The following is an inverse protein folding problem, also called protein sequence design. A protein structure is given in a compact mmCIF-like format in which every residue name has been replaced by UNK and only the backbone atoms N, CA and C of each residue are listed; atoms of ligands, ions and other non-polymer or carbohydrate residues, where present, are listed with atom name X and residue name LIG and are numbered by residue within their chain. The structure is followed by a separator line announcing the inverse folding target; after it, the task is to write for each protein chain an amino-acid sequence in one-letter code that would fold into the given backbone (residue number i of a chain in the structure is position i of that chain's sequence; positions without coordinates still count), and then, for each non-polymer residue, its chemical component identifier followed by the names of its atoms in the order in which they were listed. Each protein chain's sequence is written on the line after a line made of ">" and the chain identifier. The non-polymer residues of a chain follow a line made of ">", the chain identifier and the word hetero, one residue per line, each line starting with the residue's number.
data_IF_882815294426
#
_entry.id   IF_882815294426
#
_cell.length_a   1.000
_cell.length_b   1.000
_cell.length_c   1.000
_cell.angle_alpha   90.00
_cell.angle_beta   90.00
_cell.angle_gamma   90.00
#
_symmetry.space_group_name_H-M   'P 1'
#
loop_
_entity.id
_entity.type
_entity.pdbx_description
1 polymer ?
#
# COMPACT_ATOMS: atom_id res chain seq x y z
N UNK A 1 16.14 -17.83 -49.35
CA UNK A 1 16.34 -17.30 -48.08
C UNK A 1 15.29 -17.59 -47.16
N UNK A 2 15.93 -18.35 -46.35
CA UNK A 2 15.31 -19.44 -45.07
C UNK A 2 15.78 -18.49 -43.89
N UNK A 3 14.34 -17.40 -43.22
CA UNK A 3 14.43 -16.83 -42.36
C UNK A 3 15.48 -18.12 -41.09
N UNK A 4 16.44 -17.87 -40.63
CA UNK A 4 16.43 -18.57 -38.80
C UNK A 4 16.12 -17.98 -38.26
N UNK A 5 14.95 -18.43 -37.87
CA UNK A 5 14.36 -18.17 -36.36
C UNK A 5 15.95 -18.31 -35.27
N UNK A 6 16.04 -17.13 -34.40
CA UNK A 6 16.63 -17.17 -33.59
C UNK A 6 15.89 -17.21 -32.33
N UNK A 7 16.34 -19.13 -32.38
CA UNK A 7 16.05 -19.19 -30.86
C UNK A 7 16.97 -18.98 -29.98
N UNK A 8 16.55 -17.95 -29.03
CA UNK A 8 17.09 -17.82 -27.60
C UNK A 8 17.24 -18.44 -26.67
N UNK A 9 18.18 -19.04 -26.38
CA UNK A 9 18.05 -20.22 -25.11
C UNK A 9 17.96 -19.12 -24.25
N UNK A 10 17.10 -19.99 -23.88
CA UNK A 10 15.91 -20.15 -22.42
C UNK A 10 16.82 -20.07 -21.22
N UNK A 11 17.51 -19.12 -21.04
CA UNK A 11 18.34 -19.00 -19.60
C UNK A 11 17.56 -19.94 -18.85
N UNK A 12 19.14 -21.02 -17.68
CA UNK A 12 18.18 -21.88 -17.05
C UNK A 12 18.02 -20.58 -15.45
N UNK A 13 16.67 -20.49 -15.27
CA UNK A 13 15.85 -19.93 -14.30
C UNK A 13 15.14 -20.89 -13.73
N UNK A 14 15.60 -20.74 -12.14
CA UNK A 14 15.07 -22.05 -11.22
C UNK A 14 14.10 -21.00 -10.45
N UNK A 15 13.01 -21.11 -10.53
CA UNK A 15 11.66 -20.53 -9.59
C UNK A 15 11.33 -22.16 -8.31
N UNK A 16 12.00 -21.16 -7.03
CA UNK A 16 11.55 -21.99 -6.21
C UNK A 16 10.48 -21.50 -5.11
N UNK A 17 9.42 -22.61 -4.34
CA UNK A 17 8.88 -21.67 -3.56
C UNK A 17 9.92 -21.42 -2.37
N UNK A 18 9.50 -20.34 -1.28
CA UNK A 18 10.74 -20.13 -0.37
C UNK A 18 10.31 -20.88 1.24
N UNK A 19 10.84 -21.77 1.38
CA UNK A 19 10.55 -22.97 2.41
C UNK A 19 11.63 -23.12 3.95
N UNK A 20 12.75 -22.66 2.82
CA UNK A 20 13.82 -22.46 3.72
C UNK A 20 13.87 -21.41 4.87
N UNK A 21 14.96 -21.03 5.69
CA UNK A 21 15.49 -19.77 6.36
C UNK A 21 16.88 -19.24 5.65
N UNK A 22 17.59 -20.04 4.67
CA UNK A 22 17.93 -19.23 3.16
C UNK A 22 17.29 -18.67 2.45
N UNK A 23 16.55 -19.52 1.70
CA UNK A 23 15.57 -18.77 0.48
C UNK A 23 14.89 -17.39 0.98
N UNK A 24 14.13 -17.83 2.33
CA UNK A 24 13.92 -16.59 3.08
C UNK A 24 14.82 -15.30 3.25
N UNK A 25 15.85 -15.57 3.44
CA UNK A 25 17.29 -14.26 3.67
C UNK A 25 17.79 -14.00 2.73
N UNK A 26 17.40 -14.65 1.32
CA UNK A 26 17.42 -14.35 0.15
C UNK A 26 16.35 -13.50 -0.40
N UNK A 27 15.29 -13.84 -0.41
CA UNK A 27 13.62 -13.33 -0.32
C UNK A 27 13.95 -11.68 0.00
N UNK A 28 14.08 -11.42 1.37
CA UNK A 28 14.59 -10.67 2.37
C UNK A 28 15.41 -9.29 1.75
N UNK A 29 16.71 -10.30 1.01
CA UNK A 29 17.54 -9.46 0.76
C UNK A 29 17.85 -8.63 -0.34
N UNK A 30 17.15 -9.45 -1.04
CA UNK A 30 16.72 -8.99 -2.62
C UNK A 30 16.65 -7.54 -3.01
N UNK A 31 16.03 -6.95 -2.78
CA UNK A 31 15.70 -5.82 -2.70
C UNK A 31 16.97 -4.56 -2.33
N UNK A 32 18.22 -5.09 -1.57
CA UNK A 32 19.58 -4.48 -0.64
C UNK A 32 20.12 -4.34 -2.36
N UNK A 33 19.83 -5.10 -3.30
CA UNK A 33 21.02 -5.26 -4.55
C UNK A 33 20.45 -4.15 -5.60
N UNK A 34 18.96 -4.71 -5.68
CA UNK A 34 18.31 -3.92 -6.53
C UNK A 34 17.83 -2.46 -6.70
N UNK A 35 18.32 -2.13 -5.72
CA UNK A 35 17.97 -0.56 -5.27
C UNK A 35 19.56 0.42 -4.76
N UNK A 36 20.71 -0.89 -4.56
CA UNK A 36 21.93 -0.08 -4.08
C UNK A 36 21.90 1.15 -5.20
N UNK A 37 22.32 2.10 -4.53
CA UNK A 37 22.49 3.64 -4.74
C UNK A 37 21.26 3.91 -5.43
N UNK A 38 20.04 3.64 -5.12
CA UNK A 38 18.97 4.47 -5.36
C UNK A 38 18.61 5.53 -4.37
N UNK A 39 18.90 6.93 -4.83
CA UNK A 39 18.18 7.89 -3.57
C UNK A 39 16.91 7.84 -3.31
N UNK A 40 16.01 7.18 -4.03
CA UNK A 40 14.70 7.48 -4.24
C UNK A 40 14.11 6.35 -3.43
N UNK A 41 14.48 4.96 -3.16
CA UNK A 41 13.78 4.09 -2.51
C UNK A 41 13.77 3.91 -1.13
N UNK A 42 13.03 3.57 -0.77
CA UNK A 42 12.29 3.45 0.96
C UNK A 42 12.33 1.88 1.18
N UNK A 43 12.79 1.46 1.83
CA UNK A 43 13.22 -0.18 2.24
C UNK A 43 11.89 -0.03 3.36
N UNK A 44 11.74 -1.25 3.28
CA UNK A 44 10.84 -1.86 4.24
C UNK A 44 12.28 -2.99 5.27
N UNK A 45 11.20 -2.87 6.55
CA UNK A 45 12.12 -3.25 7.23
C UNK A 45 12.25 -4.77 7.57
N UNK A 46 13.44 -5.80 7.09
CA UNK A 46 13.71 -6.23 6.76
C UNK A 46 12.52 -7.98 7.90
N UNK A 47 12.68 -6.91 9.14
CA UNK A 47 11.59 -7.88 10.21
C UNK A 47 10.03 -7.55 9.56
N UNK A 48 9.85 -6.64 9.37
CA UNK A 48 7.94 -6.74 8.73
C UNK A 48 7.62 -7.58 7.41
N UNK A 49 8.73 -7.83 6.51
CA UNK A 49 8.37 -8.46 5.49
C UNK A 49 8.99 -10.01 5.70
N UNK A 50 9.37 -10.42 6.97
CA UNK A 50 8.86 -11.98 7.74
C UNK A 50 7.61 -11.51 8.19
N UNK A 51 7.56 -10.50 9.28
CA UNK A 51 6.13 -10.86 9.72
C UNK A 51 5.07 -10.90 8.49
N UNK A 52 5.13 -10.23 7.40
CA UNK A 52 4.15 -10.62 6.71
C UNK A 52 3.84 -11.99 6.29
N UNK A 53 4.25 -13.11 6.53
CA UNK A 53 5.05 -14.61 6.65
C UNK A 53 4.23 -15.53 7.46
N UNK A 54 4.68 -14.67 9.04
CA UNK A 54 4.28 -15.38 10.16
C UNK A 54 2.76 -15.06 10.84
N UNK A 55 2.21 -16.20 10.70
CA UNK A 55 0.74 -16.58 11.22
C UNK A 55 0.89 -15.92 12.93
N UNK A 56 1.92 -16.12 13.52
CA UNK A 56 1.91 -15.80 14.86
C UNK A 56 2.03 -13.51 15.26
N UNK A 57 2.14 -13.48 13.78
CA UNK A 57 2.04 -11.90 13.46
C UNK A 57 1.88 -11.46 13.10
N UNK A 58 0.45 -11.83 11.77
CA UNK A 58 -0.24 -11.31 10.41
C UNK A 58 -0.96 -11.91 10.80
N UNK A 59 -2.46 -11.33 11.47
CA UNK A 59 -3.59 -11.94 11.67
C UNK A 59 -4.45 -12.30 10.53
N UNK A 60 -4.17 -11.28 9.04
CA UNK A 60 -4.34 -11.77 8.13
C UNK A 60 -4.22 -12.60 7.19
N UNK A 61 -3.90 -13.68 8.20
CA UNK A 61 -3.54 -15.01 7.44
C UNK A 61 -3.84 -16.18 8.00
N UNK A 62 -5.11 -15.58 8.66
CA UNK A 62 -6.35 -16.52 9.29
C UNK A 62 -7.41 -16.52 7.97
N UNK A 63 -7.41 -16.03 7.38
CA UNK A 63 -8.41 -15.98 5.85
C UNK A 63 -7.58 -15.75 4.36
N UNK A 64 -6.14 -15.89 5.13
CA UNK A 64 -5.08 -15.53 3.42
C UNK A 64 -4.15 -16.49 3.37
N UNK A 65 -4.30 -17.04 1.76
CA UNK A 65 -3.28 -18.13 1.89
C UNK A 65 -1.89 -17.44 0.80
N UNK A 66 -0.96 -17.58 1.48
CA UNK A 66 -0.06 -16.74 0.66
C UNK A 66 1.69 -17.68 0.50
N UNK A 67 1.99 -17.62 -0.72
CA UNK A 67 2.84 -18.23 -1.00
C UNK A 67 4.15 -17.41 -1.27
N UNK A 68 5.26 -17.25 -1.01
CA UNK A 68 6.29 -16.48 -1.61
C UNK A 68 7.15 -17.37 -2.57
N UNK A 69 7.62 -16.83 -3.56
CA UNK A 69 8.42 -17.46 -4.78
C UNK A 69 9.96 -16.26 -4.99
N UNK A 70 11.12 -17.52 -5.01
CA UNK A 70 12.04 -16.44 -5.47
C UNK A 70 12.37 -17.45 -6.90
N UNK A 71 13.53 -16.64 -7.58
CA UNK A 71 13.58 -16.50 -9.07
C UNK A 71 15.43 -16.95 -8.80
N UNK A 72 16.08 -18.10 -9.27
CA UNK A 72 17.56 -17.52 -9.37
C UNK A 72 18.28 -18.19 -10.35
N UNK A 73 18.99 -17.25 -10.63
CA UNK A 73 20.05 -17.74 -11.75
C UNK A 73 21.27 -19.12 -12.13
N UNK A 74 21.53 -19.13 -13.05
CA UNK A 74 22.67 -20.71 -13.16
C UNK A 74 23.49 -20.60 -11.98
N UNK A 75 23.82 -19.13 -11.84
CA UNK A 75 24.88 -19.16 -10.26
C UNK A 75 24.26 -18.98 -9.59
N UNK A 76 23.15 -19.70 -9.14
CA UNK A 76 22.67 -19.55 -7.72
C UNK A 76 22.42 -18.40 -7.06
N UNK A 77 22.66 -17.19 -7.69
CA UNK A 77 22.21 -15.65 -7.30
C UNK A 77 20.54 -15.33 -7.47
N UNK A 78 19.92 -14.76 -6.07
CA UNK A 78 18.74 -14.05 -6.39
C UNK A 78 18.58 -13.35 -7.31
N UNK A 79 17.63 -13.56 -8.31
CA UNK A 79 17.28 -12.11 -9.42
C UNK A 79 15.92 -11.39 -9.25
N UNK A 80 15.26 -12.38 -8.86
CA UNK A 80 13.71 -12.00 -8.37
C UNK A 80 12.72 -12.79 -7.01
N UNK A 81 11.84 -12.04 -7.01
CA UNK A 81 10.65 -11.86 -5.60
C UNK A 81 9.88 -12.15 -5.91
N UNK A 82 8.88 -12.79 -5.78
CA UNK A 82 6.82 -12.23 -5.84
C UNK A 82 6.21 -13.34 -4.52
N UNK A 83 5.01 -12.56 -4.26
CA UNK A 83 4.59 -13.35 -3.14
C UNK A 83 3.11 -13.65 -4.23
N UNK A 84 2.74 -14.56 -3.91
CA UNK A 84 0.98 -15.41 -4.29
C UNK A 84 0.07 -14.92 -3.27
N UNK A 85 -0.84 -14.16 -3.01
CA UNK A 85 -1.98 -13.94 -2.15
C UNK A 85 -3.26 -14.16 -2.69
N UNK A 86 -3.89 -14.92 -1.85
CA UNK A 86 -5.31 -15.76 -2.16
C UNK A 86 -6.33 -14.90 -0.97
N UNK A 87 -6.68 -13.64 -0.82
CA UNK A 87 -7.13 -13.11 0.30
C UNK A 87 -8.45 -13.83 0.05
N UNK A 88 -9.18 -14.80 0.57
CA UNK A 88 -10.47 -15.34 0.77
C UNK A 88 -11.89 -14.38 1.17
N UNK A 89 -11.26 -13.35 2.32
CA UNK A 89 -12.89 -12.44 2.44
C UNK A 89 -12.82 -11.32 1.30
N UNK A 90 -11.51 -11.11 0.42
CA UNK A 90 -11.60 -10.10 -0.73
C UNK A 90 -12.35 -10.58 -1.75
N UNK A 91 -12.11 -11.85 -2.08
CA UNK A 91 -12.76 -12.64 -3.44
C UNK A 91 -14.46 -13.07 -2.95
N UNK A 92 -14.45 -13.27 -1.40
CA UNK A 92 -15.75 -13.39 -1.47
C UNK A 92 -16.56 -11.64 -1.04
N UNK A 93 -16.45 -11.07 -0.87
CA UNK A 93 -16.63 -9.42 -0.77
C UNK A 93 -17.00 -9.24 -2.24
N UNK A 94 -16.17 -9.37 -3.24
CA UNK A 94 -16.06 -8.71 -4.35
C UNK A 94 -16.58 -9.67 -5.20
N UNK A 95 -17.14 -11.07 -4.98
CA UNK A 95 -17.24 -12.28 -6.14
C UNK A 95 -16.75 -12.33 -7.11
N UNK A 96 -15.17 -12.41 -6.61
CA UNK A 96 -14.32 -12.62 -7.53
C UNK A 96 -13.12 -13.80 -7.03
N UNK A 97 -12.38 -14.42 -8.48
CA UNK A 97 -11.56 -15.42 -8.04
C UNK A 97 -10.18 -15.04 -8.18
N UNK A 98 -9.73 -14.07 -7.45
CA UNK A 98 -8.47 -13.22 -7.93
C UNK A 98 -6.97 -13.67 -7.14
N UNK A 99 -6.08 -14.36 -7.50
CA UNK A 99 -5.18 -14.61 -6.62
C UNK A 99 -4.10 -12.76 -7.07
N UNK A 100 -3.88 -12.48 -6.09
CA UNK A 100 -2.98 -11.33 -5.98
C UNK A 100 -1.67 -11.30 -5.88
N UNK A 101 -0.87 -10.77 -6.31
CA UNK A 101 0.59 -10.46 -6.09
C UNK A 101 1.45 -9.51 -5.68
N UNK A 102 2.13 -10.01 -4.98
CA UNK A 102 2.63 -8.76 -3.79
C UNK A 102 4.45 -8.79 -4.35
N UNK A 103 5.01 -8.13 -2.79
CA UNK A 103 6.38 -8.02 -2.85
C UNK A 103 7.25 -8.61 -3.94
N UNK A 104 6.76 -8.08 -5.47
CA UNK A 104 7.52 -8.37 -6.85
C UNK A 104 8.13 -7.29 -6.83
N UNK A 105 9.26 -8.18 -6.92
CA UNK A 105 10.84 -7.32 -7.19
C UNK A 105 11.74 -8.43 -8.03
N UNK A 106 12.70 -7.84 -9.23
CA UNK A 106 13.57 -8.62 -10.03
C UNK A 106 13.70 -7.41 -10.93
N UNK A 107 15.31 -8.29 -11.66
CA UNK A 107 16.30 -7.29 -12.30
C UNK A 107 15.59 -7.22 -13.78
N UNK A 108 16.14 -6.11 -14.48
CA UNK A 108 15.76 -5.78 -15.97
C UNK A 108 15.87 -7.19 -17.18
N UNK A 109 15.14 -8.08 -16.79
CA UNK A 109 14.84 -9.08 -17.30
C UNK A 109 13.48 -9.84 -17.48
N UNK A 110 13.00 -9.76 -18.72
CA UNK A 110 11.28 -10.02 -19.58
C UNK A 110 11.07 -11.62 -18.58
N UNK A 111 12.41 -12.85 -18.92
CA UNK A 111 12.30 -14.41 -18.40
C UNK A 111 12.16 -14.00 -16.84
N UNK A 112 13.03 -13.33 -16.29
CA UNK A 112 12.68 -13.09 -14.95
C UNK A 112 10.95 -13.02 -14.57
N UNK A 113 10.65 -11.89 -14.87
CA UNK A 113 9.58 -11.45 -14.30
C UNK A 113 8.48 -12.15 -14.93
N UNK A 114 8.31 -12.60 -15.89
CA UNK A 114 7.45 -13.63 -16.50
C UNK A 114 7.46 -14.96 -15.44
N UNK A 115 8.71 -15.52 -15.29
CA UNK A 115 8.78 -16.74 -14.77
C UNK A 115 8.10 -17.20 -13.56
N UNK A 116 8.16 -15.38 -13.16
CA UNK A 116 7.99 -15.01 -11.39
C UNK A 116 6.07 -15.41 -11.51
N UNK A 117 5.93 -14.58 -12.37
CA UNK A 117 4.60 -14.03 -12.49
C UNK A 117 3.54 -15.37 -12.82
N UNK A 118 4.39 -16.48 -13.62
CA UNK A 118 3.62 -17.64 -14.26
C UNK A 118 3.83 -18.52 -13.04
N UNK A 119 4.24 -18.30 -11.95
CA UNK A 119 4.48 -19.13 -11.16
C UNK A 119 3.19 -18.77 -9.64
N UNK A 120 3.57 -17.61 -9.63
CA UNK A 120 1.96 -16.95 -8.89
C UNK A 120 0.65 -17.22 -9.55
N UNK A 121 0.42 -17.43 -10.87
CA UNK A 121 -0.72 -17.77 -11.82
C UNK A 121 -1.28 -19.28 -11.68
N UNK A 122 -0.08 -20.12 -11.76
CA UNK A 122 -0.09 -21.56 -11.67
C UNK A 122 -0.44 -21.88 -10.16
N UNK A 123 0.59 -21.07 -9.55
CA UNK A 123 -0.63 -21.62 -7.34
C UNK A 123 -1.55 -21.24 -7.37
N UNK A 124 -2.36 -19.95 -8.14
CA UNK A 124 -3.53 -19.53 -8.36
C UNK A 124 -4.72 -20.27 -8.91
N UNK A 125 -4.59 -21.30 -10.28
CA UNK A 125 -4.97 -21.89 -10.83
C UNK A 125 -5.60 -23.24 -10.16
N UNK A 126 -4.42 -24.01 -9.26
CA UNK A 126 -4.50 -24.78 -8.74
C UNK A 126 -5.18 -24.76 -7.09
N UNK A 127 -5.81 -23.58 -7.08
CA UNK A 127 -6.31 -22.83 -5.85
C UNK A 127 -7.42 -22.97 -6.86
N UNK A 128 -7.68 -22.87 -7.91
CA UNK A 128 -9.42 -22.19 -8.36
C UNK A 128 -9.47 -21.11 -9.14
N UNK A 129 -8.01 -20.14 -8.30
CA UNK A 129 -8.19 -18.85 -9.18
C UNK A 129 -8.50 -18.78 -10.75
N UNK A 130 -8.99 -17.43 -10.76
CA UNK A 130 -8.98 -17.30 -12.38
C UNK A 130 -8.27 -15.96 -13.04
N UNK A 131 -7.85 -15.29 -12.26
CA UNK A 131 -7.76 -13.99 -12.13
C UNK A 131 -6.40 -13.58 -11.45
N UNK A 132 -4.83 -13.50 -12.32
CA UNK A 132 -4.18 -12.56 -11.69
C UNK A 132 -4.08 -11.24 -11.85
N UNK A 133 -4.36 -10.47 -10.40
CA UNK A 133 -4.26 -8.85 -10.02
C UNK A 133 -3.40 -8.46 -9.02
N UNK A 134 -2.47 -7.38 -9.32
CA UNK A 134 -1.55 -6.41 -8.25
C UNK A 134 -0.62 -5.29 -9.16
N UNK A 135 0.38 -4.93 -8.48
CA UNK A 135 0.51 -5.14 -6.96
C UNK A 135 -0.09 -4.87 -6.11
N UNK A 136 -0.28 -5.93 -5.55
CA UNK A 136 -1.46 -5.97 -3.90
C UNK A 136 -0.58 -6.27 -2.80
N UNK A 137 -1.34 -6.49 -1.95
CA UNK A 137 -0.73 -6.89 -0.35
C UNK A 137 -1.93 -7.87 -0.17
N UNK A 138 -2.15 -7.97 1.34
CA UNK A 138 -3.22 -8.90 2.11
C UNK A 138 -4.78 -8.23 1.84
N UNK A 139 -3.77 -6.55 2.91
CA UNK A 139 -5.28 -5.80 2.97
C UNK A 139 -4.99 -4.76 2.35
N UNK A 140 -5.44 -3.73 2.00
CA UNK A 140 -6.03 -2.31 1.14
C UNK A 140 -4.72 -1.35 2.19
N UNK A 141 -4.49 -1.60 3.39
CA UNK A 141 -3.01 -0.79 4.45
C UNK A 141 -1.95 -1.60 4.04
N UNK A 142 -1.54 -2.20 2.86
CA UNK A 142 -0.91 -2.48 2.82
C UNK A 142 -0.03 -2.14 1.87
N UNK A 143 1.50 -2.20 1.26
CA UNK A 143 1.70 -1.46 -0.25
C UNK A 143 1.14 -1.78 -1.24
N UNK A 144 0.87 -1.03 -1.99
CA UNK A 144 -0.38 -1.20 -3.46
C UNK A 144 0.43 -0.37 -4.72
N UNK A 145 -0.27 -1.20 -5.88
CA UNK A 145 -0.24 -0.41 -7.30
C UNK A 145 1.65 0.29 -7.51
N UNK A 146 1.95 -0.37 -8.60
CA UNK A 146 2.97 -0.26 -9.21
C UNK A 146 3.58 1.46 -9.51
N UNK A 147 4.15 2.23 -9.41
CA UNK A 147 4.68 3.34 -9.68
C UNK A 147 4.50 3.33 -11.18
N UNK A 148 4.41 4.87 -11.58
CA UNK A 148 4.09 4.40 -13.38
C UNK A 148 5.27 6.09 -13.52
N UNK A 149 5.29 6.93 -12.51
CA UNK A 149 5.50 8.43 -12.93
C UNK A 149 6.47 8.85 -11.50
N UNK A 150 7.18 10.16 -11.68
CA UNK A 150 7.75 10.66 -11.03
C UNK A 150 8.66 9.37 -9.87
N UNK A 151 9.66 8.51 -11.01
CA UNK A 151 10.16 7.81 -10.32
C UNK A 151 12.01 8.16 -9.69
N UNK A 152 11.88 9.73 -9.86
CA UNK A 152 13.34 10.32 -9.67
C UNK A 152 12.43 11.55 -8.23
N UNK A 153 11.13 10.97 -7.39
CA UNK A 153 10.96 11.42 -6.30
C UNK A 153 10.95 10.56 -5.16
N UNK A 154 11.78 10.53 -3.87
CA UNK A 154 11.85 10.09 -3.03
C UNK A 154 10.32 9.02 -2.55
N UNK A 155 10.24 7.84 -2.51
CA UNK A 155 9.34 7.15 -2.12
C UNK A 155 9.14 7.58 -0.63
N UNK A 156 7.48 7.00 0.00
CA UNK A 156 7.09 6.87 1.20
C UNK A 156 7.68 5.65 2.17
N UNK A 157 7.20 5.85 3.02
CA UNK A 157 7.08 4.25 3.79
C UNK A 157 5.89 3.94 3.84
N UNK A 158 5.11 4.23 3.05
CA UNK A 158 3.45 3.38 2.78
C UNK A 158 3.15 3.00 1.07
N UNK A 159 4.04 3.17 0.68
CA UNK A 159 4.32 3.03 -1.04
C UNK A 159 5.09 2.20 -1.33
N UNK A 160 4.74 1.90 -2.54
CA UNK A 160 5.89 0.80 -3.53
C UNK A 160 6.76 2.04 -4.06
N UNK A 161 8.26 1.48 -4.28
CA UNK A 161 9.06 2.29 -5.64
C UNK A 161 9.16 0.83 -6.05
N UNK A 162 9.32 1.58 -7.22
CA UNK A 162 9.91 0.35 -8.70
C UNK A 162 10.59 0.86 -9.63
N UNK A 163 11.37 0.25 -10.03
CA UNK A 163 12.42 1.13 -11.51
C UNK A 163 11.35 1.27 -12.54
N UNK A 164 12.04 2.02 -13.37
CA UNK A 164 10.74 2.24 -14.56
C UNK A 164 10.74 1.79 -15.54
N UNK A 165 11.25 0.37 -15.90
CA UNK A 165 11.17 -1.08 -16.49
C UNK A 165 10.06 -1.62 -15.86
N UNK A 166 9.54 -1.81 -14.77
CA UNK A 166 8.59 -2.72 -14.25
C UNK A 166 7.50 -2.65 -15.06
N UNK A 167 6.48 -1.41 -15.28
CA UNK A 167 5.61 -0.98 -15.75
C UNK A 167 5.58 -1.71 -17.39
N UNK A 168 6.96 -1.42 -17.90
CA UNK A 168 6.63 -2.41 -19.55
C UNK A 168 7.39 -3.62 -19.47
N UNK A 169 7.17 -3.91 -18.69
CA UNK A 169 7.46 -5.44 -18.43
C UNK A 169 5.74 -6.28 -18.66
N UNK A 170 5.12 -5.51 -17.17
CA UNK A 170 3.79 -5.47 -17.29
C UNK A 170 3.24 -5.64 -18.54
N UNK A 171 3.16 -4.17 -19.37
CA UNK A 171 2.64 -4.40 -20.45
C UNK A 171 3.11 -5.27 -21.52
N UNK A 172 4.40 -5.47 -21.76
CA UNK A 172 4.84 -6.33 -22.76
C UNK A 172 3.90 -8.18 -22.61
N UNK A 173 4.10 -8.03 -21.20
CA UNK A 173 3.79 -9.54 -20.69
C UNK A 173 2.29 -9.57 -20.95
N UNK A 174 1.29 -8.50 -21.59
CA UNK A 174 -0.06 -8.59 -21.60
C UNK A 174 -0.69 -7.92 -20.45
N UNK A 175 -0.36 -7.57 -19.59
CA UNK A 175 -1.21 -7.54 -18.33
C UNK A 175 -2.00 -5.76 -18.48
N UNK A 176 -2.95 -5.85 -18.03
CA UNK A 176 -3.71 -4.62 -18.16
C UNK A 176 -4.31 -3.96 -17.20
N UNK A 177 -4.72 -2.68 -17.33
CA UNK A 177 -5.17 -1.59 -16.14
C UNK A 177 -6.38 -2.42 -15.50
N UNK A 178 -5.95 -2.31 -14.22
CA UNK A 178 -7.07 -2.30 -13.37
C UNK A 178 -7.57 -1.24 -13.13
N UNK A 179 -7.24 -0.61 -11.71
CA UNK A 179 -7.46 0.72 -11.47
C UNK A 179 -5.87 1.93 -11.04
N UNK A 180 -5.81 2.99 -11.19
CA UNK A 180 -4.66 3.63 -11.01
C UNK A 180 -5.52 4.64 -9.62
N UNK A 181 -4.50 4.57 -9.19
CA UNK A 181 -3.87 5.79 -7.30
C UNK A 181 -3.08 6.80 -7.88
N UNK A 182 -3.66 8.05 -7.45
CA UNK A 182 -3.04 9.15 -7.38
C UNK A 182 -2.29 9.68 -6.10
N UNK A 183 -1.35 10.26 -5.88
CA UNK A 183 -0.59 10.95 -4.63
C UNK A 183 -0.80 12.37 -4.98
N UNK A 184 -1.12 13.13 -3.95
CA UNK A 184 -1.18 14.84 -3.85
C UNK A 184 -0.25 15.32 -3.27
N UNK A 185 0.81 15.72 -3.14
CA UNK A 185 1.37 17.18 -2.55
C UNK A 185 0.86 18.38 -2.25
N UNK A 186 0.80 19.05 -1.15
CA UNK A 186 0.43 20.02 -1.12
C UNK A 186 0.95 20.71 0.12
N UNK A 187 1.62 22.23 -0.69
CA UNK A 187 2.77 22.96 -0.10
C UNK A 187 2.07 23.47 1.69
N UNK A 188 2.23 23.27 2.84
CA UNK A 188 1.70 24.01 3.67
C UNK A 188 1.51 25.24 3.52
N UNK A 189 0.71 26.39 3.78
CA UNK A 189 -0.02 27.27 3.47
C UNK A 189 0.63 28.65 4.80
N UNK A 190 0.87 29.77 4.97
CA UNK A 190 1.68 30.10 6.46
C UNK A 190 0.42 30.46 6.94
N UNK A 191 -0.87 30.52 6.06
CA UNK A 191 -2.01 30.83 7.26
C UNK A 191 -3.23 30.21 6.37
N UNK A 192 -4.27 29.00 7.45
CA UNK A 192 -4.91 28.38 7.20
C UNK A 192 -5.89 29.37 6.14
N UNK A 193 -6.19 28.64 4.88
CA UNK A 193 -7.18 29.38 3.88
C UNK A 193 -8.69 30.16 4.64
N UNK A 194 -9.08 31.03 4.67
CA UNK A 194 -10.24 31.44 5.03
C UNK A 194 -11.68 30.43 4.68
N UNK A 195 -11.20 30.01 3.95
CA UNK A 195 -12.68 29.24 3.35
C UNK A 195 -12.55 27.76 4.21
N UNK A 196 -11.74 27.37 4.60
CA UNK A 196 -11.54 26.42 5.51
C UNK A 196 -11.99 26.53 7.53
N UNK A 197 -11.55 27.75 7.60
CA UNK A 197 -11.97 28.37 9.04
C UNK A 197 -13.37 28.57 8.55
N UNK A 198 -14.17 29.62 7.86
CA UNK A 198 -15.62 29.19 7.57
C UNK A 198 -16.13 28.20 7.28
N UNK A 199 -16.02 27.04 6.70
CA UNK A 199 -16.79 25.74 6.92
C UNK A 199 -16.78 24.78 7.89
N UNK A 200 -14.99 24.95 8.86
CA UNK A 200 -15.29 24.48 9.90
C UNK A 200 -16.29 25.02 10.95
N UNK A 201 -16.22 26.57 11.21
CA UNK A 201 -17.00 26.98 12.27
C UNK A 201 -18.53 27.00 11.76
N UNK A 202 -19.08 26.81 10.39
CA UNK A 202 -20.16 26.29 10.06
C UNK A 202 -20.82 25.04 10.37
N UNK A 203 -19.63 24.08 10.53
CA UNK A 203 -20.03 22.90 11.07
C UNK A 203 -20.12 22.66 12.25
N UNK A 204 -18.83 23.04 12.89
CA UNK A 204 -19.50 23.25 14.95
C UNK A 204 -20.68 23.51 15.27
N UNK A 205 -21.28 24.94 14.53
CA UNK A 205 -22.28 25.71 14.96
C UNK A 205 -23.86 24.83 14.38
N UNK A 206 -23.42 24.49 13.16
CA UNK A 206 -24.87 23.50 12.37
C UNK A 206 -25.38 22.26 12.64
N UNK A 207 -24.00 21.67 12.59
CA UNK A 207 -24.43 20.31 13.20
C UNK A 207 -23.96 19.87 14.32
N UNK A 208 -23.00 20.55 15.04
CA UNK A 208 -22.34 20.29 16.68
C UNK A 208 -21.62 19.22 16.66
N UNK A 209 -20.64 19.93 15.89
CA UNK A 209 -19.56 18.71 15.75
C UNK A 209 -18.41 19.33 16.37
N UNK A 210 -17.68 18.27 17.30
CA UNK A 210 -16.38 18.67 17.65
C UNK A 210 -15.41 18.18 17.21
N UNK A 211 -13.95 18.70 17.43
CA UNK A 211 -12.70 18.36 17.37
C UNK A 211 -12.41 17.67 18.60
N UNK A 212 -11.82 16.69 18.73
CA UNK A 212 -11.74 16.18 19.89
C UNK A 212 -9.84 15.76 19.33
N UNK A 213 -8.85 16.28 20.33
CA UNK A 213 -7.60 15.27 20.45
C UNK A 213 -7.51 14.35 21.83
N UNK A 214 -6.61 13.42 20.90
CA UNK A 214 -6.40 12.11 21.56
C UNK A 214 -5.82 12.50 22.39
N UNK A 215 -6.01 11.81 24.17
CA UNK A 215 -4.97 11.95 24.94
C UNK A 215 -4.88 10.37 24.87
N UNK A 216 -3.89 9.74 26.37
CA UNK A 216 -3.48 8.42 26.57
C UNK A 216 -4.72 7.65 26.88
N UNK A 217 -5.47 8.13 27.98
CA UNK A 217 -6.44 7.99 28.72
C UNK A 217 -7.31 7.64 27.11
N UNK A 218 -8.00 8.33 26.77
CA UNK A 218 -9.00 8.06 25.29
C UNK A 218 -8.52 7.05 24.58
N UNK A 219 -7.50 6.70 24.40
CA UNK A 219 -6.35 5.83 24.14
C UNK A 219 -6.46 4.25 24.69
N UNK A 220 -6.27 4.31 26.04
CA UNK A 220 -6.17 3.17 26.94
C UNK A 220 -7.31 2.65 27.54
N UNK A 221 -8.54 4.20 28.08
CA UNK A 221 -9.67 3.63 28.88
C UNK A 221 -10.97 3.65 28.05
N UNK A 222 -10.60 4.58 27.04
CA UNK A 222 -12.01 5.06 25.97
C UNK A 222 -11.97 4.33 24.49
N UNK A 223 -11.30 3.61 24.28
CA UNK A 223 -11.03 2.20 23.13
C UNK A 223 -10.73 3.42 22.10
N UNK A 224 -10.58 4.76 21.46
CA UNK A 224 -10.78 5.36 20.92
C UNK A 224 -9.47 4.66 19.44
N UNK A 225 -9.00 4.13 19.91
CA UNK A 225 -8.36 3.21 18.83
C UNK A 225 -9.27 2.56 18.12
N UNK A 226 -10.52 1.23 18.33
CA UNK A 226 -10.74 0.60 17.57
C UNK A 226 -12.28 1.86 16.96
N UNK A 227 -12.54 2.86 17.63
CA UNK A 227 -13.59 3.14 16.94
C UNK A 227 -13.01 4.06 16.15
N UNK A 228 -12.01 3.85 15.99
CA UNK A 228 -11.16 5.03 14.64
C UNK A 228 -11.30 3.89 13.54
N UNK A 229 -10.92 2.63 14.09
CA UNK A 229 -10.72 2.15 13.04
C UNK A 229 -12.33 1.23 12.11
N UNK A 230 -12.89 0.96 13.35
CA UNK A 230 -14.42 0.95 13.14
C UNK A 230 -15.03 1.89 11.95
N UNK A 231 -14.39 3.28 12.41
CA UNK A 231 -15.54 4.61 11.58
C UNK A 231 -14.42 3.90 10.00
N UNK A 232 -13.17 3.77 9.93
CA UNK A 232 -12.52 3.48 8.65
C UNK A 232 -12.93 2.76 7.75
N UNK A 233 -13.21 1.27 8.55
CA UNK A 233 -14.09 -0.41 8.19
C UNK A 233 -15.21 0.03 7.61
N UNK A 234 -16.56 1.67 8.10
CA UNK A 234 -17.54 1.94 7.27
C UNK A 234 -17.26 2.99 6.19
N UNK A 235 -16.35 3.88 6.65
CA UNK A 235 -16.21 4.46 5.57
C UNK A 235 -15.42 4.04 4.20
N UNK A 236 -14.71 3.64 4.48
CA UNK A 236 -13.72 2.52 3.20
C UNK A 236 -14.72 1.07 2.81
N UNK A 237 -15.46 1.02 3.32
CA UNK A 237 -16.26 -0.44 2.18
C UNK A 237 -16.83 -0.34 1.09
N UNK A 238 -17.00 0.61 0.44
CA UNK A 238 -17.25 1.06 -0.97
C UNK A 238 -15.71 1.15 -1.96
N UNK A 239 -14.33 1.14 -1.12
CA UNK A 239 -12.97 1.52 -2.02
C UNK A 239 -12.98 -0.05 -2.52
N UNK A 240 -12.61 0.17 -3.90
CA UNK A 240 -11.97 -1.07 -4.81
C UNK A 240 -11.01 -1.52 -3.81
N UNK A 241 -10.89 -3.19 -3.79
CA UNK A 241 -10.10 -3.81 -2.97
C UNK A 241 -10.36 -4.04 -1.56
N UNK A 242 -10.66 -2.84 -1.19
CA UNK A 242 -10.70 -2.92 0.73
C UNK A 242 -11.53 -4.10 1.07
N UNK A 243 -11.51 -4.54 2.11
CA UNK A 243 -12.29 -5.58 2.97
C UNK A 243 -11.68 -4.85 4.48
N UNK A 244 -12.99 -5.13 5.46
CA UNK A 244 -12.95 -4.92 6.73
C UNK A 244 -12.08 -5.48 7.65
N UNK A 245 -11.08 -4.39 8.29
CA UNK A 245 -10.07 -5.30 9.29
C UNK A 245 -10.86 -5.96 10.45
N UNK A 246 -10.74 -7.03 10.72
CA UNK A 246 -10.89 -7.82 12.04
C UNK A 246 -10.23 -7.45 13.10
N UNK A 247 -10.94 -7.36 14.44
CA UNK A 247 -11.12 -6.86 15.79
C UNK A 247 -9.01 -7.25 15.75
N UNK A 248 -8.66 -8.73 15.38
CA UNK A 248 -7.30 -9.17 15.57
C UNK A 248 -6.81 -8.22 14.74
N UNK A 249 -6.77 -7.67 13.59
CA UNK A 249 -5.91 -6.83 12.86
C UNK A 249 -6.15 -5.29 13.23
N UNK A 250 -7.38 -5.00 13.83
CA UNK A 250 -7.31 -3.84 14.40
C UNK A 250 -6.27 -3.53 15.78
N UNK A 251 -6.63 -4.54 16.40
CA UNK A 251 -5.45 -4.62 17.59
C UNK A 251 -3.77 -4.94 17.32
N UNK A 252 -3.43 -5.72 16.10
CA UNK A 252 -2.30 -5.56 15.61
C UNK A 252 -1.97 -4.48 15.02
N UNK A 253 -2.22 -3.68 14.19
CA UNK A 253 -2.17 -2.77 13.66
C UNK A 253 -2.09 -1.00 14.84
N UNK A 254 -2.91 -1.04 15.92
CA UNK A 254 -3.04 -0.19 17.16
C UNK A 254 -1.65 -0.95 17.98
N UNK A 255 -1.07 -1.50 17.71
CA UNK A 255 0.09 -2.04 18.59
C UNK A 255 1.43 -1.53 18.21
N UNK A 256 1.03 -1.96 16.31
CA UNK A 256 2.64 -1.57 15.71
C UNK A 256 2.80 -0.23 15.65
N UNK A 257 1.85 0.69 15.26
CA UNK A 257 1.37 1.94 14.50
C UNK A 257 1.34 2.81 15.64
N UNK A 258 0.67 2.37 17.07
CA UNK A 258 0.05 3.99 17.45
C UNK A 258 1.39 4.14 18.53
N UNK A 259 3.04 3.44 18.74
CA UNK A 259 4.13 4.27 19.43
C UNK A 259 4.38 5.29 18.60
N UNK A 260 4.25 5.38 17.14
CA UNK A 260 4.74 6.02 16.04
C UNK A 260 4.26 7.11 15.51
N UNK A 261 3.48 7.40 16.44
CA UNK A 261 2.16 8.55 15.92
C UNK A 261 2.03 9.47 16.64
N UNK A 262 2.49 10.86 16.76
CA UNK A 262 2.02 11.99 17.15
C UNK A 262 1.00 12.18 17.69
N UNK A 263 0.12 12.05 18.55
CA UNK A 263 -1.02 12.33 18.99
C UNK A 263 -1.67 13.79 18.34
N UNK A 264 -0.68 14.97 18.58
CA UNK A 264 -1.73 15.81 17.78
C UNK A 264 -1.62 15.86 16.25
N UNK A 265 -1.03 15.37 15.77
CA UNK A 265 -1.11 15.04 14.25
C UNK A 265 -2.44 13.66 14.06
N UNK A 266 -3.24 14.04 14.71
CA UNK A 266 -4.52 12.98 14.65
C UNK A 266 -5.75 14.03 14.98
N UNK A 267 -6.34 13.67 14.25
CA UNK A 267 -7.94 14.76 14.35
C UNK A 267 -8.89 13.84 14.32
N UNK A 268 -9.82 13.86 15.35
CA UNK A 268 -10.94 12.98 15.91
C UNK A 268 -12.01 13.85 15.63
N UNK A 269 -13.11 13.81 14.59
CA UNK A 269 -14.84 14.68 15.15
C UNK A 269 -15.72 13.92 15.33
N UNK A 270 -16.36 14.47 16.02
CA UNK A 270 -17.23 13.79 17.51
C UNK A 270 -18.74 14.72 16.38
N UNK A 271 -19.88 13.83 16.89
CA UNK A 271 -20.84 14.64 16.61
C UNK A 271 -21.62 14.96 18.15
N UNK A 272 -22.53 15.38 18.18
CA UNK A 272 -23.31 15.71 19.56
C UNK A 272 -23.75 15.02 20.78
N UNK A 273 -23.07 13.29 20.00
CA UNK A 273 -24.06 11.62 20.89
C UNK A 273 -22.22 11.50 21.50
N UNK A 274 -20.77 12.36 21.27
CA UNK A 274 -20.23 12.10 21.39
C UNK A 274 -19.63 10.14 20.46
N UNK A 275 -20.15 10.34 19.41
CA UNK A 275 -19.74 9.47 18.30
C UNK A 275 -18.60 9.72 17.59
N UNK A 276 -17.57 9.03 16.98
CA UNK A 276 -16.58 9.50 16.04
C UNK A 276 -17.56 9.27 14.64
N UNK A 277 -17.32 10.65 14.21
CA UNK A 277 -17.71 10.56 12.71
C UNK A 277 -17.08 10.74 11.82
N UNK A 278 -15.47 11.46 12.32
CA UNK A 278 -14.37 11.57 11.12
C UNK A 278 -13.21 11.37 11.82
N UNK A 279 -12.20 11.01 11.03
CA UNK A 279 -10.84 11.15 11.41
C UNK A 279 -10.05 11.26 10.42
N UNK A 280 -8.47 12.03 10.73
CA UNK A 280 -7.69 12.23 9.92
C UNK A 280 -6.21 11.70 10.63
N UNK A 281 -5.65 10.72 10.26
CA UNK A 281 -4.19 10.22 10.63
C UNK A 281 -2.98 10.74 9.67
N UNK A 282 -2.20 11.53 10.47
CA UNK A 282 -1.17 12.16 9.64
C UNK A 282 0.17 11.66 10.48
N UNK A 283 1.70 11.94 10.10
CA UNK A 283 2.87 12.14 10.67
C UNK A 283 3.65 12.56 10.12
N UNK A 284 4.92 13.11 10.74
CA UNK A 284 5.92 14.00 10.07
C UNK A 284 6.78 12.44 9.08
N UNK A 285 7.18 12.59 7.86
CA UNK A 285 7.58 11.76 7.10
C UNK A 285 9.11 10.79 7.68
N UNK A 286 9.07 9.59 7.91
CA UNK A 286 10.05 8.63 8.34
C UNK A 286 11.24 8.14 7.12
N UNK A 287 11.09 9.01 5.72
CA UNK A 287 10.96 8.23 4.56
C UNK A 287 13.02 8.28 4.48
N UNK A 288 13.49 9.80 4.67
CA UNK A 288 14.37 9.78 4.64
C UNK A 288 15.41 8.83 6.02
N UNK A 289 14.89 8.31 7.16
CA UNK A 289 15.37 7.82 8.11
C UNK A 289 15.44 6.51 8.06
N UNK A 290 14.20 6.10 7.11
CA UNK A 290 13.91 4.82 6.66
C UNK A 290 14.90 4.62 5.72
N UNK A 291 15.12 5.72 4.55
CA UNK A 291 16.48 4.84 3.84
C UNK A 291 17.89 5.15 4.20
N UNK A 292 18.25 5.70 5.09
CA UNK A 292 19.23 5.76 5.90
C UNK A 292 19.57 4.65 6.81
N UNK A 293 18.59 3.71 6.80
CA UNK A 293 18.57 2.35 8.04
C UNK A 293 18.47 1.02 6.74
N UNK A 294 18.62 1.67 5.90
CA UNK A 294 18.43 0.50 4.67
C UNK A 294 18.19 -0.98 5.15
N UNK A 295 16.57 -0.89 5.78
CA UNK A 295 16.08 -1.79 6.06
C UNK A 295 16.13 -2.54 7.52
N UNK A 296 17.47 -2.33 8.18
CA UNK A 296 18.05 -2.63 9.55
C UNK A 296 17.97 -1.64 10.61
N UNK A 297 16.83 -2.29 11.40
CA UNK A 297 17.15 -1.25 12.93
C UNK A 297 18.31 -1.55 13.49
N UNK A 298 19.22 -2.42 13.69
CA UNK A 298 20.69 -2.60 14.45
C UNK A 298 21.63 -3.06 13.13
N UNK A 299 22.86 -2.80 13.60
CA UNK A 299 23.23 -2.12 14.45
C UNK A 299 22.94 -0.40 15.15
N UNK A 300 22.35 0.59 14.01
CA UNK A 300 22.36 1.55 14.13
C UNK A 300 21.25 2.20 13.46
N UNK A 301 20.11 1.85 12.44
CA UNK A 301 19.21 2.12 11.88
C UNK A 301 18.23 2.51 12.68
N UNK A 302 18.12 1.31 14.32
CA UNK A 302 16.77 2.46 15.30
C UNK A 302 17.25 4.11 15.31
N UNK A 303 18.80 4.15 15.32
CA UNK A 303 19.07 5.23 15.93
C UNK A 303 18.29 6.63 14.95
N UNK A 304 18.11 6.61 13.62
CA UNK A 304 18.23 7.29 12.47
C UNK A 304 16.78 7.49 12.61
N UNK A 305 15.61 5.73 12.87
CA UNK A 305 14.02 6.45 13.21
C UNK A 305 13.70 6.96 14.82
N UNK A 306 14.76 6.40 15.50
CA UNK A 306 14.22 7.52 16.94
C UNK A 306 14.68 8.92 16.49
N UNK A 307 15.65 9.25 16.00
CA UNK A 307 16.01 10.89 15.87
C UNK A 307 14.93 11.49 14.74
N UNK A 308 14.31 10.76 13.90
CA UNK A 308 13.05 11.74 13.43
C UNK A 308 12.07 11.59 14.27
N UNK A 309 11.60 10.87 14.75
CA UNK A 309 10.44 10.86 15.48
C UNK A 309 10.24 11.58 16.61
N UNK A 310 11.55 11.40 17.41
CA UNK A 310 11.37 12.22 18.62
C UNK A 310 12.29 13.67 19.03
N UNK A 311 13.33 13.69 18.24
CA UNK A 311 14.48 14.86 18.40
C UNK A 311 14.59 16.03 17.18
N UNK A 312 14.57 15.13 15.57
CA UNK A 312 14.32 15.98 14.58
C UNK A 312 13.74 15.33 13.68
N UNK A 313 12.05 15.24 13.44
CA UNK A 313 11.26 15.10 12.09
C UNK A 313 11.99 15.96 11.03
N UNK A 314 11.63 15.14 10.07
CA UNK A 314 11.46 15.93 8.32
C UNK A 314 10.47 16.85 8.42
N UNK A 315 10.85 18.07 7.42
CA UNK A 315 9.96 18.69 7.02
C UNK A 315 8.98 18.76 6.03
N UNK A 316 8.27 17.47 6.14
CA UNK A 316 7.15 17.02 5.59
C UNK A 316 6.30 16.14 6.29
N UNK A 317 5.00 15.87 6.03
CA UNK A 317 4.33 15.12 6.65
C UNK A 317 3.49 13.86 5.36
N UNK A 318 3.37 12.79 5.89
CA UNK A 318 2.94 12.02 5.04
C UNK A 318 1.36 11.78 5.86
N UNK A 319 0.10 12.11 4.90
CA UNK A 319 -1.36 11.72 5.30
C UNK A 319 -1.45 10.48 5.37
N UNK A 320 -2.11 9.51 5.88
CA UNK A 320 -1.73 8.22 5.90
C UNK A 320 -3.40 8.10 5.74
N UNK A 321 -4.59 8.13 6.61
CA UNK A 321 -5.71 7.55 6.53
C UNK A 321 -6.79 9.29 7.16
N UNK A 322 -7.33 9.31 6.18
CA UNK A 322 -8.89 10.05 5.83
C UNK A 322 -9.89 9.94 6.03
N UNK A 323 -10.69 9.45 6.76
CA UNK A 323 -12.17 9.36 6.60
C UNK A 323 -13.16 9.68 7.45
N UNK A 324 -14.31 9.98 6.95
CA UNK A 324 -15.91 10.62 7.17
C UNK A 324 -16.82 9.47 7.17
N UNK A 325 -17.99 9.69 7.98
CA UNK A 325 -18.89 8.08 8.03
C UNK A 325 -20.02 9.01 6.99
N UNK A 326 -20.47 7.84 6.19
CA UNK A 326 -21.18 8.52 5.12
C UNK A 326 -22.28 9.58 5.19
N UNK A 327 -22.69 9.22 6.45
CA UNK A 327 -24.08 9.76 6.52
C UNK A 327 -23.43 11.88 6.55
N UNK A 328 -22.42 11.79 7.44
CA UNK A 328 -21.84 13.16 7.79
C UNK A 328 -21.01 13.56 6.21
N UNK A 329 -20.97 12.95 5.19
CA UNK A 329 -19.60 13.47 4.33
C UNK A 329 -20.79 15.04 3.61
N UNK A 330 -19.89 15.69 2.96
CA UNK A 330 -20.72 16.86 2.62
C UNK A 330 -20.99 18.03 3.69
N UNK A 331 -20.88 17.70 5.05
CA UNK A 331 -21.22 18.49 6.37
C UNK A 331 -20.16 19.07 6.43
N UNK A 332 -18.83 19.38 5.68
CA UNK A 332 -17.86 20.08 5.67
C UNK A 332 -16.71 19.46 7.18
N UNK A 333 -17.08 18.06 7.38
CA UNK A 333 -16.02 17.17 8.34
C UNK A 333 -14.51 18.04 8.05
N UNK A 334 -14.13 17.70 6.78
CA UNK A 334 -12.66 17.79 5.82
C UNK A 334 -12.40 18.96 6.12
N UNK A 335 -13.05 20.22 6.62
CA UNK A 335 -12.64 21.47 7.01
C UNK A 335 -12.47 21.64 8.14
N UNK A 336 -12.64 20.51 9.18
CA UNK A 336 -12.49 20.30 10.90
C UNK A 336 -11.03 20.13 10.86
N UNK A 337 -10.92 19.30 9.79
CA UNK A 337 -9.10 18.60 9.42
C UNK A 337 -8.84 19.53 9.72
N UNK A 338 -8.58 19.84 8.40
CA UNK A 338 -7.55 21.30 7.95
C UNK A 338 -7.50 22.53 9.04
N UNK A 339 -8.58 22.71 9.35
CA UNK A 339 -8.47 24.13 10.66
C UNK A 339 -7.50 23.29 12.13
N UNK A 340 -7.70 22.64 12.33
CA UNK A 340 -7.16 21.59 13.30
C UNK A 340 -5.44 21.24 13.46
N UNK A 341 -5.39 20.70 11.61
CA UNK A 341 -4.07 20.13 11.54
C UNK A 341 -3.16 21.28 11.17
N UNK A 342 -3.56 21.96 10.02
CA UNK A 342 -2.90 22.92 9.36
C UNK A 342 -1.79 24.07 10.68
N UNK A 343 -2.28 24.33 11.82
CA UNK A 343 -1.38 25.31 12.42
C UNK A 343 -0.71 24.29 13.05
N UNK A 344 -0.54 23.16 13.12
CA UNK A 344 0.14 22.45 13.66
C UNK A 344 1.23 21.63 13.30
N UNK A 345 1.26 22.01 11.85
CA UNK A 345 2.33 21.85 10.35
C UNK A 345 3.24 22.95 10.64
N UNK A 346 2.19 24.42 10.98
CA UNK A 346 3.35 25.08 10.99
C UNK A 346 4.25 25.33 12.28
N UNK A 347 3.33 25.10 13.66
CA UNK A 347 4.42 25.20 14.04
C UNK A 347 5.46 24.23 14.61
N UNK A 348 5.26 23.34 13.90
CA UNK A 348 5.78 21.78 13.66
C UNK A 348 7.09 22.36 12.81
N UNK A 349 7.37 23.09 12.00
CA UNK A 349 7.70 23.52 10.65
C UNK A 349 8.02 22.82 9.50
N UNK A 350 6.72 21.98 9.37
CA UNK A 350 6.71 21.22 8.21
C UNK A 350 6.04 21.91 7.14
N UNK A 351 6.73 22.10 6.23
CA UNK A 351 6.44 22.53 4.61
C UNK A 351 5.67 21.87 3.98
N UNK A 352 5.72 20.83 3.86
CA UNK A 352 4.74 20.45 2.60
C UNK A 352 4.08 18.72 3.01
N UNK A 353 3.14 18.27 2.81
CA UNK A 353 2.51 17.22 2.77
C UNK A 353 2.57 16.25 1.56
N UNK A 354 2.25 15.04 2.05
CA UNK A 354 2.11 13.96 0.52
C UNK A 354 0.86 13.41 1.21
N UNK A 355 -0.24 12.55 0.04
CA UNK A 355 -1.58 11.98 0.33
C UNK A 355 -0.68 10.55 -0.19
N UNK A 356 -1.58 9.49 1.15
CA UNK A 356 -0.86 7.60 0.69
C UNK A 356 -2.28 8.05 -0.71
N UNK A 357 -1.68 6.83 -1.87
CA UNK A 357 -2.49 6.70 -2.81
C UNK A 357 -3.81 6.64 -3.07
N UNK A 358 -4.71 7.42 -3.55
CA UNK A 358 -5.89 7.77 -3.66
C UNK A 358 -6.51 7.58 -5.10
N UNK A 359 -7.21 7.08 -5.34
CA UNK A 359 -8.25 6.42 -6.38
C UNK A 359 -8.45 7.35 -7.50
N UNK A 360 -7.84 7.38 -8.98
CA UNK A 360 -8.04 8.52 -9.97
C UNK A 360 -9.39 8.61 -9.77
N UNK A 361 -10.20 8.18 -9.58
CA UNK A 361 -11.90 7.95 -9.87
C UNK A 361 -12.59 8.39 -9.09
N UNK A 362 -12.38 8.60 -7.91
CA UNK A 362 -12.66 9.02 -6.56
C UNK A 362 -12.96 10.76 -6.58
N UNK A 363 -13.62 11.90 -7.28
CA UNK A 363 -13.50 12.74 -7.53
C UNK A 363 -13.40 13.70 -6.21
N UNK A 364 -14.55 13.16 -5.19
CA UNK A 364 -14.69 13.60 -4.00
C UNK A 364 -13.27 13.72 -3.00
N UNK A 365 -12.89 12.69 -2.99
CA UNK A 365 -11.64 13.06 -2.27
C UNK A 365 -10.85 13.48 -2.88
N UNK A 366 -10.22 13.67 -4.14
CA UNK A 366 -9.65 14.53 -4.92
C UNK A 366 -9.72 15.93 -4.40
N UNK A 367 -11.16 16.33 -5.04
CA UNK A 367 -11.31 17.79 -5.00
C UNK A 367 -11.49 18.60 -3.52
N UNK A 368 -11.18 17.98 -2.38
CA UNK A 368 -10.91 18.41 -1.42
C UNK A 368 -9.54 19.28 -1.05
N UNK A 369 -8.65 18.82 -2.11
CA UNK A 369 -7.26 19.46 -1.73
C UNK A 369 -7.22 20.48 -2.62
N UNK A 370 -7.77 21.17 -3.51
CA UNK A 370 -7.88 22.22 -4.37
C UNK A 370 -8.09 23.35 -3.67
N UNK A 371 -8.45 23.85 -2.74
CA UNK A 371 -7.85 25.14 -1.67
C UNK A 371 -6.58 24.90 -1.27
N UNK A 372 -5.85 23.88 -1.51
CA UNK A 372 -4.48 24.21 -0.90
C UNK A 372 -3.59 24.21 -2.45
N UNK A 373 -4.03 23.72 -3.39
CA UNK A 373 -3.44 24.06 -4.70
C UNK A 373 -2.34 23.22 -5.28
N UNK A 374 -3.16 21.85 -5.19
CA UNK A 374 -2.38 20.77 -5.21
C UNK A 374 -1.60 20.49 -6.49
N UNK A 375 -0.69 19.45 -6.00
CA UNK A 375 0.54 19.11 -6.80
C UNK A 375 0.09 17.15 -7.05
N UNK A 376 -0.48 16.90 -8.40
CA UNK A 376 -0.68 15.32 -8.64
C UNK A 376 0.35 14.89 -8.91
N UNK A 377 1.34 13.75 -8.23
CA UNK A 377 2.26 12.99 -8.10
C UNK A 377 2.23 11.77 -7.99
N UNK A 378 2.94 10.60 -8.84
CA UNK A 378 3.24 9.46 -8.39
C UNK A 378 1.50 8.30 -8.30
N UNK A 379 1.83 8.37 -9.99
CA UNK A 379 0.61 7.44 -10.05
C UNK A 379 1.00 6.10 -9.95
N UNK A 380 -0.07 5.24 -9.69
CA UNK A 380 0.17 3.82 -9.79
C UNK A 380 -0.80 3.31 -10.31
N UNK A 381 -0.66 1.77 -10.22
CA UNK A 381 -1.29 1.22 -11.03
C UNK A 381 -1.30 -0.59 -10.66
N UNK A 382 -3.15 -0.80 -10.55
CA UNK A 382 -2.90 -2.03 -10.38
C UNK A 382 -3.24 -3.01 -11.53
N UNK A 383 -2.60 -3.89 -11.76
CA UNK A 383 -2.27 -4.67 -13.17
C UNK A 383 -3.24 -5.87 -12.72
N UNK A 384 -3.98 -6.28 -14.07
CA UNK A 384 -4.72 -7.84 -14.34
C UNK A 384 -4.23 -8.50 -15.22
N UNK A 385 -4.61 -10.04 -15.29
CA UNK A 385 -4.59 -10.79 -16.22
C UNK A 385 -5.59 -11.99 -16.26
N UNK A 386 -6.41 -12.27 -17.01
CA UNK A 386 -7.10 -13.56 -16.56
C UNK A 386 -6.03 -14.98 -17.00
N UNK A 387 -6.26 -15.90 -16.12
CA UNK A 387 -5.50 -16.89 -15.76
C UNK A 387 -6.02 -18.31 -16.35
N UNK A 388 -6.91 -18.09 -17.11
CA UNK A 388 -7.97 -19.50 -16.99
C UNK A 388 -6.84 -20.62 -17.77
N UNK A 389 -7.33 -21.55 -17.01
CA UNK A 389 -6.99 -22.74 -17.55
C UNK A 389 -6.90 -23.11 -19.16
N UNK A 390 -5.77 -22.86 -19.73
CA UNK A 390 -6.16 -24.29 -21.17
C UNK A 390 -6.85 -24.85 -21.55
N UNK A 391 -8.06 -24.43 -21.95
CA UNK A 391 -8.68 -25.87 -22.34
C UNK A 391 -7.65 -26.92 -23.11
N UNK A 392 -7.82 -27.76 -22.62
CA UNK A 392 -7.00 -29.07 -23.74
C UNK A 392 -7.86 -28.65 -24.76
N UNK A 393 -7.79 -28.55 -25.84
CA UNK A 393 -8.49 -29.09 -27.21
C UNK A 393 -8.28 -30.30 -27.37
N UNK A 394 -9.13 -31.03 -26.99
CA UNK A 394 -9.02 -32.43 -27.01
C UNK A 394 -10.34 -32.35 -28.41
N UNK A 395 -9.81 -32.43 -30.23
CA UNK A 395 -10.01 -32.59 -31.41
C UNK A 395 -11.07 -33.96 -31.32
N UNK A 396 -12.16 -33.88 -31.25
CA UNK A 396 -12.68 -34.95 -31.23
C UNK A 396 -12.42 -35.00 -32.58
N UNK A 397 -11.33 -35.71 -32.78
CA UNK A 397 -12.04 -36.66 -34.44
C UNK A 397 -13.06 -37.57 -34.53
N UNK A 398 -14.37 -37.11 -34.78
CA UNK A 398 -15.24 -37.65 -35.41
C UNK A 398 -14.07 -38.94 -36.71
N UNK A 399 -14.37 -39.85 -36.61
CA UNK A 399 -14.38 -40.93 -37.42
C UNK A 399 -15.65 -42.13 -37.53
N UNK A 400 -15.79 -40.73 -38.79
CA UNK A 400 -16.84 -41.39 -39.35
C UNK A 400 -16.29 -41.87 -40.52
N UNK A 401 -16.22 -43.22 -40.56
CA UNK A 401 -16.10 -43.99 -41.82
C UNK A 401 -16.53 -45.88 -42.06
N UNK A 402 -17.72 -45.96 -42.08
CA UNK A 402 -18.05 -46.68 -43.27
C UNK A 402 -19.55 -47.58 -42.22
#
# INVERSE_FOLDING_TARGET
>A
MVQRSNFVAMKDLTIKKVETKHEMDDFVKLTDRLYDGCPYYVPDLRMDIRATFDPKKNAGLEFTDIQPFIAYNEKGDAVGRIAGIINHHANNKWETKNVRFGLFDFIDDTDVSSALLDAVARWGQERGMDTLQGPMGITDFDKEGMLLEDFDQMGSMNTLYNHPYYPRHMEALGYEKEVDWIQVRIDIPQETPARYVRVAKYAKETFNLKVKKLTDKDINEHDYGRKVFHLLNEAYAPIFGFTELTDKQIDSFLKQYLALIDKRLVTVVENEKDEVIGVVITMCSLSQAMHKAKGKLFPFGWFHLLKALKWKHEDSAELLLIAVRPDYQMMGVNALFFDDLLPIYQELGIRWAETGPQLEDNVRELSQWKPLNPTFIKRRRCYKKEISSSQTCHSERSEESR
#
